data_IF_742635679593
#
_entry.id   IF_742635679593
#
_cell.length_a   1.000
_cell.length_b   1.000
_cell.length_c   1.000
_cell.angle_alpha   90.00
_cell.angle_beta   90.00
_cell.angle_gamma   90.00
#
_symmetry.space_group_name_H-M   'P 1'
#
loop_
_entity.id
_entity.type
_entity.pdbx_description
1 polymer ?
#
# COMPACT_ATOMS: atom_id res chain seq x y z
N UNK A 1 -4.52 68.50 18.19
CA UNK A 1 -5.76 68.16 19.43
C UNK A 1 -5.49 67.26 20.27
N UNK A 2 -5.16 67.16 21.60
CA UNK A 2 -5.93 66.53 22.82
C UNK A 2 -5.03 65.04 22.84
N UNK A 3 -4.43 64.54 23.89
CA UNK A 3 -4.30 65.07 25.15
C UNK A 3 -4.10 63.62 26.10
N UNK A 4 -2.59 63.88 27.06
CA UNK A 4 -2.36 63.07 27.92
C UNK A 4 -2.05 61.53 27.82
N UNK A 5 -1.39 60.67 28.68
CA UNK A 5 -0.57 60.20 29.92
C UNK A 5 -0.97 59.06 30.43
N UNK A 6 -0.35 58.45 31.11
CA UNK A 6 0.78 58.52 31.62
C UNK A 6 2.22 57.45 32.16
N UNK A 7 2.98 57.49 32.41
CA UNK A 7 4.47 56.98 33.01
C UNK A 7 4.55 56.93 34.61
N UNK A 8 4.85 55.07 34.73
CA UNK A 8 5.28 54.69 36.11
C UNK A 8 6.09 53.79 36.15
N UNK A 9 7.31 53.52 36.23
CA UNK A 9 8.92 53.37 36.71
C UNK A 9 7.95 52.56 38.24
N UNK A 10 8.50 51.70 39.16
CA UNK A 10 9.89 51.08 38.83
C UNK A 10 9.90 50.30 40.20
N UNK A 11 10.57 48.92 39.82
CA UNK A 11 11.49 48.43 41.33
C UNK A 11 11.98 46.66 41.09
N UNK A 12 13.20 46.87 40.52
CA UNK A 12 13.96 45.62 41.07
C UNK A 12 13.99 45.16 42.30
N UNK A 13 13.87 43.27 42.11
CA UNK A 13 14.81 42.73 43.07
C UNK A 13 15.50 41.63 42.51
N UNK A 14 16.86 41.64 42.61
CA UNK A 14 17.79 41.19 42.62
C UNK A 14 17.73 39.82 44.24
N UNK A 15 17.37 38.25 43.49
CA UNK A 15 17.46 37.61 44.45
C UNK A 15 18.44 36.13 43.87
N UNK A 16 19.81 35.75 44.10
CA UNK A 16 20.71 35.41 43.80
C UNK A 16 20.19 33.48 43.72
N UNK A 17 21.48 32.91 43.17
CA UNK A 17 21.13 31.02 42.74
C UNK A 17 21.37 30.54 44.29
N UNK A 18 20.83 29.40 44.24
CA UNK A 18 21.10 28.41 45.03
C UNK A 18 21.22 27.19 43.95
N UNK A 19 21.93 26.22 44.31
CA UNK A 19 22.10 24.86 43.39
C UNK A 19 21.34 23.89 44.23
N UNK A 20 20.69 23.05 43.71
CA UNK A 20 20.27 21.66 44.48
C UNK A 20 20.23 20.74 42.97
N UNK A 21 20.99 20.55 42.85
CA UNK A 21 21.39 18.99 42.12
C UNK A 21 20.43 17.87 42.86
N UNK A 22 19.43 17.54 41.87
CA UNK A 22 18.69 16.53 42.44
C UNK A 22 18.67 15.38 40.89
N UNK A 23 19.40 14.30 40.97
CA UNK A 23 19.60 13.13 40.57
C UNK A 23 17.87 12.23 40.18
N UNK A 24 17.06 12.58 39.48
CA UNK A 24 16.07 12.02 39.11
C UNK A 24 16.05 11.40 37.61
N UNK A 25 16.17 10.05 37.56
CA UNK A 25 16.37 9.05 36.27
C UNK A 25 15.36 9.49 35.80
N UNK A 26 15.04 9.86 34.60
CA UNK A 26 14.17 9.99 33.77
C UNK A 26 13.30 8.94 33.23
N UNK A 27 12.39 8.09 33.75
CA UNK A 27 11.49 7.17 33.39
C UNK A 27 11.13 7.29 31.99
N UNK A 28 11.72 6.17 31.21
CA UNK A 28 11.20 5.69 29.95
C UNK A 28 9.68 5.77 29.61
N UNK A 29 9.14 6.59 28.44
CA UNK A 29 7.49 6.85 28.09
C UNK A 29 6.86 4.83 28.15
N UNK A 30 6.05 5.07 29.27
CA UNK A 30 5.47 3.46 29.32
C UNK A 30 4.76 3.84 28.10
N UNK A 31 4.80 2.92 26.87
CA UNK A 31 3.83 2.63 25.66
C UNK A 31 2.38 2.11 26.19
N UNK A 32 1.78 3.48 26.13
CA UNK A 32 0.04 2.93 26.16
C UNK A 32 -0.25 1.81 25.23
N UNK A 33 -0.98 0.66 25.62
CA UNK A 33 -1.83 -0.25 24.85
C UNK A 33 -2.65 0.46 24.11
N UNK A 34 -2.33 -0.27 22.36
CA UNK A 34 -2.98 0.08 21.16
C UNK A 34 -4.29 -0.11 21.89
N UNK A 35 -5.50 0.94 21.35
CA UNK A 35 -6.89 0.17 21.59
C UNK A 35 -7.26 -0.61 20.53
N UNK A 36 -7.64 -1.46 20.62
CA UNK A 36 -8.64 -3.03 20.28
C UNK A 36 -9.17 -1.91 19.30
N UNK A 37 -9.08 -2.21 17.56
CA UNK A 37 -10.05 -1.84 16.56
C UNK A 37 -11.35 -2.36 16.98
N UNK A 38 -12.35 -1.51 16.62
CA UNK A 38 -13.67 -1.69 16.80
C UNK A 38 -14.60 -2.77 15.90
N UNK A 39 -15.34 -3.61 16.12
CA UNK A 39 -15.00 -4.78 15.26
C UNK A 39 -15.88 -4.47 14.09
N UNK A 40 -16.58 -3.33 13.65
CA UNK A 40 -16.95 -2.80 11.91
C UNK A 40 -15.60 -2.44 11.45
N UNK A 41 -14.39 -1.75 11.63
CA UNK A 41 -13.52 -1.86 11.50
C UNK A 41 -12.24 -2.60 10.85
N UNK A 42 -13.15 -4.14 11.46
CA UNK A 42 -11.90 -5.16 11.23
C UNK A 42 -12.04 -5.80 9.63
N UNK A 43 -10.83 -6.09 9.16
CA UNK A 43 -10.89 -6.89 7.68
C UNK A 43 -10.82 -8.43 7.89
N UNK A 44 -11.06 -8.94 7.31
CA UNK A 44 -11.55 -10.28 6.95
C UNK A 44 -10.41 -11.30 7.61
N UNK A 45 -9.05 -11.06 7.33
CA UNK A 45 -8.33 -11.46 7.31
C UNK A 45 -7.12 -11.00 9.11
N UNK A 46 -7.72 -9.67 9.57
CA UNK A 46 -7.34 -9.25 11.30
C UNK A 46 -8.03 -10.54 12.10
N UNK A 47 -8.35 -11.64 11.84
CA UNK A 47 -9.07 -12.28 12.97
C UNK A 47 -8.59 -13.49 13.69
N UNK A 48 -6.62 -13.67 13.48
CA UNK A 48 -5.79 -15.01 13.87
C UNK A 48 -6.29 -14.06 15.31
N UNK A 49 -5.93 -15.53 16.28
CA UNK A 49 -5.45 -15.50 17.34
C UNK A 49 -4.61 -14.61 18.54
N UNK A 50 -3.49 -15.03 17.02
CA UNK A 50 -2.36 -14.97 17.25
C UNK A 50 -1.09 -14.57 15.94
N UNK A 51 -1.03 -13.17 15.75
CA UNK A 51 -0.42 -13.46 14.75
C UNK A 51 0.80 -13.54 14.13
N UNK A 52 1.18 -13.99 13.09
CA UNK A 52 2.50 -14.44 13.33
C UNK A 52 3.80 -13.11 13.58
N UNK A 53 4.92 -13.74 13.89
CA UNK A 53 6.28 -12.68 14.72
C UNK A 53 7.29 -13.17 13.57
N UNK A 54 7.66 -12.41 12.88
CA UNK A 54 9.21 -12.74 11.94
C UNK A 54 10.37 -13.32 13.32
N UNK A 55 10.37 -12.68 14.52
CA UNK A 55 11.59 -12.83 15.52
C UNK A 55 11.48 -14.11 15.66
N UNK A 56 10.40 -14.94 15.49
CA UNK A 56 10.14 -16.41 16.31
C UNK A 56 9.98 -17.17 14.96
N UNK A 57 9.83 -16.83 13.65
CA UNK A 57 9.54 -17.45 12.50
C UNK A 57 11.26 -18.24 11.94
N UNK A 58 12.23 -17.50 12.20
CA UNK A 58 13.53 -17.81 12.02
C UNK A 58 13.47 -18.35 10.36
N UNK A 59 13.22 -17.35 9.47
CA UNK A 59 13.63 -17.49 8.11
C UNK A 59 14.44 -16.67 7.60
N UNK A 60 15.66 -17.39 6.58
CA UNK A 60 16.34 -16.71 6.39
C UNK A 60 16.18 -15.34 5.41
N UNK A 61 16.68 -14.46 5.78
CA UNK A 61 16.72 -12.75 5.06
C UNK A 61 17.49 -12.09 5.34
N UNK A 62 17.96 -10.60 4.85
CA UNK A 62 18.78 -9.75 4.94
C UNK A 62 17.88 -8.79 5.60
N UNK A 63 18.75 -8.00 6.73
CA UNK A 63 18.47 -6.93 7.70
C UNK A 63 18.94 -5.67 6.63
N UNK A 64 18.02 -5.09 5.84
CA UNK A 64 18.40 -3.64 5.30
C UNK A 64 17.91 -2.45 6.00
N UNK A 65 18.62 -1.60 6.05
CA UNK A 65 17.95 -0.60 6.99
C UNK A 65 16.96 0.82 5.64
N UNK A 66 15.70 1.16 6.42
CA UNK A 66 15.38 1.88 5.88
C UNK A 66 16.04 3.47 5.13
N UNK A 67 15.95 3.90 4.12
CA UNK A 67 16.65 5.07 3.82
C UNK A 67 15.53 6.11 4.41
N UNK A 68 14.30 6.16 4.72
CA UNK A 68 13.56 6.95 5.94
C UNK A 68 12.03 6.20 6.30
N UNK A 69 11.79 6.91 7.53
CA UNK A 69 10.72 6.45 7.34
C UNK A 69 9.67 7.55 7.92
N UNK A 70 8.41 7.81 8.00
CA UNK A 70 7.34 9.12 7.96
C UNK A 70 7.20 9.16 8.92
N UNK A 71 6.88 9.95 9.85
CA UNK A 71 6.55 10.51 10.87
C UNK A 71 4.89 9.58 11.28
N UNK A 72 4.77 8.69 12.23
CA UNK A 72 3.51 7.78 12.32
C UNK A 72 2.27 8.86 12.86
N UNK A 73 1.30 8.34 12.30
CA UNK A 73 -0.10 8.52 12.06
C UNK A 73 -1.14 7.69 12.05
N UNK A 74 -0.97 7.09 13.78
CA UNK A 74 -2.42 6.13 14.11
C UNK A 74 -3.56 6.67 13.66
N UNK A 75 -3.78 8.35 14.16
CA UNK A 75 -5.13 7.97 13.61
C UNK A 75 -6.06 7.82 12.13
N UNK A 76 -4.61 7.92 11.30
CA UNK A 76 -4.86 8.15 9.85
C UNK A 76 -5.27 6.53 9.05
N UNK A 77 -4.80 5.66 9.52
CA UNK A 77 -5.14 4.23 9.58
C UNK A 77 -4.87 4.00 7.51
N UNK A 78 -3.39 4.42 7.59
CA UNK A 78 -2.69 4.68 6.44
C UNK A 78 -2.14 2.70 5.69
N UNK A 79 -2.93 2.59 4.59
CA UNK A 79 -2.73 1.44 3.57
C UNK A 79 -2.24 1.11 2.52
N UNK A 80 -2.32 1.46 1.59
CA UNK A 80 -1.73 1.11 0.06
C UNK A 80 -0.57 2.53 -0.64
N UNK A 81 0.63 2.56 -0.70
CA UNK A 81 1.32 3.72 -1.27
C UNK A 81 1.37 3.67 -3.21
N UNK A 82 1.15 4.68 -3.70
CA UNK A 82 1.83 5.01 -4.92
C UNK A 82 2.69 6.31 -5.17
N UNK A 83 3.69 6.10 -5.74
CA UNK A 83 4.27 7.34 -6.27
C UNK A 83 4.11 8.32 -7.58
N UNK A 84 3.81 9.08 -7.35
CA UNK A 84 4.04 10.26 -8.43
C UNK A 84 4.95 11.11 -8.84
N UNK A 85 5.44 11.51 -9.81
CA UNK A 85 6.53 12.81 -9.81
C UNK A 85 6.06 14.04 -10.78
N UNK A 86 5.94 14.89 -9.92
CA UNK A 86 5.80 16.44 -10.48
C UNK A 86 6.33 16.74 -12.06
N UNK A 87 5.87 17.53 -13.57
CA UNK A 87 6.70 18.02 -14.03
C UNK A 87 7.95 18.46 -13.48
N UNK A 88 8.08 19.48 -12.15
CA UNK A 88 9.25 19.63 -11.71
C UNK A 88 10.22 18.78 -11.07
N UNK A 89 10.36 17.92 -11.04
CA UNK A 89 10.70 16.71 -10.76
C UNK A 89 11.05 16.57 -9.35
N UNK A 90 9.90 16.47 -8.45
CA UNK A 90 9.65 16.58 -7.36
C UNK A 90 8.81 15.01 -6.99
N UNK A 91 8.99 13.94 -6.58
CA UNK A 91 8.19 12.80 -5.87
C UNK A 91 7.63 12.87 -5.18
N UNK A 92 6.34 12.40 -4.72
CA UNK A 92 4.78 12.52 -3.92
C UNK A 92 5.40 11.25 -3.80
N UNK A 93 4.49 10.71 -2.40
CA UNK A 93 3.96 9.54 -2.29
C UNK A 93 2.73 9.24 -1.95
N UNK A 94 1.47 9.18 -2.38
CA UNK A 94 0.34 8.92 -2.00
C UNK A 94 -0.26 8.30 -1.47
N UNK A 95 -0.60 8.04 -0.16
CA UNK A 95 -0.98 6.85 0.75
C UNK A 95 -2.83 7.27 0.52
N UNK A 96 -3.23 5.99 0.77
CA UNK A 96 -4.87 5.50 0.90
C UNK A 96 -5.12 6.24 2.77
N UNK A 97 -5.74 6.54 3.72
CA UNK A 97 -6.08 6.12 5.12
C UNK A 97 -7.70 5.96 5.03
N UNK A 98 -7.74 4.64 5.34
CA UNK A 98 -8.98 3.92 5.48
C UNK A 98 -9.92 4.55 6.58
N UNK A 99 -9.31 5.31 7.22
CA UNK A 99 -10.55 5.50 8.74
C UNK A 99 -11.06 7.23 8.29
N UNK A 100 -10.25 7.89 7.90
CA UNK A 100 -10.56 9.46 7.48
C UNK A 100 -11.13 9.50 6.45
N UNK A 101 -11.16 8.27 4.98
CA UNK A 101 -11.70 9.00 4.23
C UNK A 101 -10.57 9.71 3.26
N UNK A 102 -9.35 9.94 3.34
CA UNK A 102 -8.31 10.72 2.83
C UNK A 102 -7.47 10.19 1.72
N UNK A 103 -6.54 10.63 1.12
CA UNK A 103 -5.23 10.91 0.58
C UNK A 103 -4.51 11.29 1.41
N UNK A 104 -2.97 10.92 1.77
CA UNK A 104 -2.25 11.61 2.53
C UNK A 104 -0.98 11.73 1.58
N UNK A 105 -0.20 13.06 1.45
CA UNK A 105 0.81 13.52 0.23
C UNK A 105 2.12 13.45 1.12
N UNK A 106 2.96 12.75 1.06
CA UNK A 106 4.22 12.94 1.61
C UNK A 106 5.77 12.76 0.32
N UNK A 107 6.23 14.36 0.67
CA UNK A 107 7.85 13.82 -0.15
C UNK A 107 8.61 12.90 -0.16
N UNK A 108 8.53 12.07 -1.93
CA UNK A 108 9.09 11.02 -1.55
C UNK A 108 10.51 10.73 -1.49
N UNK A 109 11.39 12.21 -0.90
CA UNK A 109 13.03 11.93 -1.03
C UNK A 109 13.30 11.88 0.32
N UNK A 110 12.26 12.30 1.65
CA UNK A 110 12.39 12.61 2.53
C UNK A 110 11.25 12.33 3.43
N UNK A 111 10.13 11.72 3.35
CA UNK A 111 9.00 10.99 3.94
C UNK A 111 8.47 12.63 4.72
N UNK A 112 8.71 13.73 4.40
CA UNK A 112 7.78 15.12 5.19
C UNK A 112 6.38 15.07 4.55
N UNK A 113 5.40 14.50 5.67
CA UNK A 113 3.83 14.87 5.01
C UNK A 113 3.57 16.75 4.47
N UNK A 114 3.19 16.25 2.92
CA UNK A 114 3.02 17.38 2.17
C UNK A 114 1.42 17.97 2.60
N UNK A 115 0.76 17.48 2.43
CA UNK A 115 -0.89 17.86 2.99
C UNK A 115 -2.10 16.30 2.68
N UNK A 116 -3.03 16.58 3.01
CA UNK A 116 -4.03 15.63 2.85
C UNK A 116 -5.17 16.19 1.88
N UNK A 117 -6.01 15.08 1.38
CA UNK A 117 -6.91 15.19 0.32
C UNK A 117 -8.36 14.79 0.43
N UNK A 118 -9.02 15.34 -0.17
CA UNK A 118 -10.37 14.76 0.26
C UNK A 118 -11.21 14.55 1.81
N UNK A 119 -11.42 13.20 2.17
CA UNK A 119 -12.19 13.24 3.43
C UNK A 119 -13.10 12.33 3.72
N UNK A 120 -13.93 12.27 4.36
CA UNK A 120 -15.23 10.69 4.20
C UNK A 120 -16.57 11.36 3.90
N UNK A 121 -17.02 10.55 2.59
CA UNK A 121 -18.26 10.83 1.97
C UNK A 121 -18.64 10.39 0.63
N UNK A 122 -19.72 10.73 0.17
CA UNK A 122 -19.89 9.97 -1.57
C UNK A 122 -19.80 10.61 -2.58
N UNK A 123 -19.51 11.97 -2.18
CA UNK A 123 -19.66 12.81 -3.00
C UNK A 123 -18.41 13.05 -4.20
N UNK A 124 -18.32 13.39 -4.91
CA UNK A 124 -16.98 13.72 -5.47
C UNK A 124 -16.22 14.26 -4.90
N UNK A 125 -15.01 13.88 -5.18
CA UNK A 125 -13.48 14.42 -4.40
C UNK A 125 -13.61 14.11 -2.47
N UNK A 126 -14.91 13.46 -2.27
CA UNK A 126 -15.00 12.43 -1.31
C UNK A 126 -14.25 10.95 -0.85
N UNK A 127 -13.76 10.01 -0.20
CA UNK A 127 -13.76 8.97 -0.17
C UNK A 127 -14.46 8.18 0.99
N UNK A 128 -14.59 6.50 1.00
CA UNK A 128 -15.05 6.03 2.36
C UNK A 128 -14.64 4.98 2.08
N UNK A 129 -13.89 4.80 3.22
CA UNK A 129 -12.75 3.75 3.24
C UNK A 129 -11.97 3.26 2.16
N UNK A 130 -10.82 4.67 1.77
CA UNK A 130 -10.14 4.27 0.75
C UNK A 130 -9.15 3.25 0.63
N UNK A 131 -8.91 2.12 -0.01
CA UNK A 131 -8.10 1.08 0.27
C UNK A 131 -7.11 1.17 -0.45
N UNK A 132 -7.09 0.74 -1.54
CA UNK A 132 -5.80 0.44 -3.05
C UNK A 132 -5.81 2.00 -3.97
N UNK A 133 -4.42 2.13 -3.77
CA UNK A 133 -4.28 3.51 -5.21
C UNK A 133 -3.24 2.65 -5.97
N UNK A 134 -3.68 3.08 -7.01
CA UNK A 134 -2.67 3.36 -8.43
C UNK A 134 -2.71 4.71 -8.99
N UNK A 135 -1.14 5.08 -9.53
CA UNK A 135 -1.01 6.30 -10.55
C UNK A 135 -0.95 5.58 -12.03
N UNK A 136 -1.46 6.29 -12.86
CA UNK A 136 -1.54 6.13 -14.59
C UNK A 136 -1.23 7.65 -15.28
N UNK A 137 0.47 8.04 -15.39
CA UNK A 137 0.12 9.97 -15.70
C UNK A 137 -0.29 10.25 -14.53
N UNK A 138 -0.90 11.36 -14.74
CA UNK A 138 -1.16 12.34 -14.39
C UNK A 138 -2.49 12.11 -13.40
N UNK A 139 -2.60 10.51 -13.18
CA UNK A 139 -4.10 10.14 -12.93
C UNK A 139 -3.78 9.43 -11.55
N UNK A 140 -4.34 9.66 -10.22
CA UNK A 140 -4.37 8.72 -9.02
C UNK A 140 -6.04 7.67 -9.39
N UNK A 141 -5.64 6.46 -9.18
CA UNK A 141 -6.97 6.28 -8.98
C UNK A 141 -7.38 5.18 -7.74
N UNK A 142 -8.19 5.41 -7.20
CA UNK A 142 -8.87 4.87 -5.44
C UNK A 142 -9.77 3.98 -5.42
N UNK A 143 -9.47 2.99 -5.26
CA UNK A 143 -10.36 2.36 -4.92
C UNK A 143 -10.80 2.64 -3.47
N UNK A 144 -12.52 2.54 -3.24
CA UNK A 144 -13.38 2.66 -2.15
C UNK A 144 -13.99 1.87 -1.70
N UNK A 145 -13.82 0.82 -0.94
CA UNK A 145 -14.08 -0.25 -0.13
C UNK A 145 -16.03 -0.10 0.20
N UNK A 146 -16.14 1.13 0.69
CA UNK A 146 -17.28 1.15 1.33
C UNK A 146 -18.24 2.32 0.41
N UNK A 147 -17.85 2.88 -0.83
CA UNK A 147 -18.58 3.34 -1.44
C UNK A 147 -18.18 2.87 -3.23
N UNK A 148 -17.74 1.41 -2.45
CA UNK A 148 -17.81 0.24 -3.38
C UNK A 148 -18.04 0.55 -5.04
N UNK A 149 -16.65 1.61 -4.78
CA UNK A 149 -16.39 2.09 -6.46
C UNK A 149 -14.87 2.80 -6.87
N UNK A 150 -14.83 3.15 -8.02
CA UNK A 150 -12.74 3.41 -8.08
C UNK A 150 -13.24 5.08 -8.09
N UNK A 151 -12.76 6.05 -8.22
CA UNK A 151 -12.55 7.25 -7.97
C UNK A 151 -11.12 7.84 -8.96
N UNK A 152 -11.05 8.48 -9.97
CA UNK A 152 -9.78 8.93 -10.82
C UNK A 152 -9.81 10.41 -10.14
N UNK A 153 -8.83 10.92 -9.62
CA UNK A 153 -8.54 11.98 -9.22
C UNK A 153 -6.97 12.29 -10.37
N UNK A 154 -7.23 13.91 -10.88
CA UNK A 154 -6.52 14.36 -11.78
C UNK A 154 -5.13 14.84 -10.70
N UNK A 155 -4.25 14.84 -11.03
CA UNK A 155 -2.42 15.33 -10.65
C UNK A 155 -2.22 16.51 -11.14
N UNK A 156 -1.52 17.43 -10.23
CA UNK A 156 -1.33 17.68 -9.22
C UNK A 156 -2.79 17.98 -8.34
N UNK A 157 -4.00 18.66 -8.93
CA UNK A 157 -4.77 19.13 -7.70
C UNK A 157 -5.77 18.11 -7.28
N UNK A 158 -5.89 17.08 -7.42
CA UNK A 158 -7.05 15.69 -6.95
C UNK A 158 -8.37 16.32 -7.26
N UNK A 159 -8.15 16.84 -8.05
CA UNK A 159 -10.05 17.13 -9.29
C UNK A 159 -10.62 15.71 -9.05
N UNK A 160 -11.79 15.38 -8.67
CA UNK A 160 -11.92 14.09 -8.89
C UNK A 160 -12.61 14.20 -10.78
N UNK A 161 -12.11 13.49 -11.33
CA UNK A 161 -12.80 13.13 -13.01
C UNK A 161 -13.51 11.77 -13.55
N UNK A 162 -13.54 11.24 -12.75
CA UNK A 162 -14.51 9.78 -12.91
C UNK A 162 -14.76 8.75 -11.59
N UNK A 163 -15.89 8.06 -11.44
CA UNK A 163 -16.24 7.77 -10.55
C UNK A 163 -16.78 6.27 -11.20
N UNK A 164 -16.78 5.34 -11.09
CA UNK A 164 -16.97 4.13 -11.81
C UNK A 164 -17.06 2.91 -10.85
N UNK A 165 -17.45 1.33 -11.33
CA UNK A 165 -17.63 0.53 -10.48
C UNK A 165 -19.08 -0.23 -9.64
N UNK A 166 -19.86 1.28 -8.99
CA UNK A 166 -20.34 1.47 -8.14
C UNK A 166 -21.83 -0.28 -8.49
N UNK A 167 -22.24 -0.51 -9.35
CA UNK A 167 -23.08 -1.02 -9.97
C UNK A 167 -22.40 -2.94 -9.91
N UNK A 168 -21.00 -2.61 -9.67
CA UNK A 168 -20.14 -4.02 -9.99
C UNK A 168 -19.60 -4.49 -8.87
N UNK A 169 -19.11 -3.33 -8.27
CA UNK A 169 -18.16 -3.84 -7.32
C UNK A 169 -18.79 -4.00 -5.90
N UNK A 170 -18.47 -5.26 -4.93
CA UNK A 170 -19.79 -5.26 -3.66
C UNK A 170 -18.39 -4.58 -2.42
N UNK A 171 -17.08 -5.30 -2.50
CA UNK A 171 -16.35 -4.91 -1.44
C UNK A 171 -14.59 -4.52 -1.66
N UNK A 172 -14.22 -3.90 -2.71
CA UNK A 172 -13.08 -3.53 -3.46
C UNK A 172 -12.42 -3.44 -2.45
N UNK A 173 -10.90 -3.78 -2.73
CA UNK A 173 -9.34 -3.16 -2.07
C UNK A 173 -8.87 -2.76 -2.71
N UNK A 174 -7.88 -3.91 -3.43
CA UNK A 174 -6.38 -3.75 -4.32
C UNK A 174 -7.54 -2.97 -5.60
N UNK A 175 -5.97 -2.52 -6.54
CA UNK A 175 -6.07 -2.23 -7.64
C UNK A 175 -4.70 -2.53 -8.09
N UNK A 176 -4.90 -2.42 -9.67
CA UNK A 176 -3.93 -2.54 -10.57
C UNK A 176 -4.22 -1.52 -11.61
N UNK A 177 -3.04 -0.63 -12.24
CA UNK A 177 -3.61 -0.39 -13.88
C UNK A 177 -2.31 0.36 -14.55
N UNK A 178 -2.68 0.42 -15.83
CA UNK A 178 -1.63 0.70 -16.95
C UNK A 178 -2.41 1.49 -18.23
N UNK A 179 -1.86 2.37 -19.08
CA UNK A 179 -1.53 2.89 -20.11
C UNK A 179 -1.99 1.53 -21.30
N UNK A 180 -3.57 1.59 -21.94
CA UNK A 180 -3.57 0.55 -23.27
C UNK A 180 -4.89 1.17 -23.62
N UNK A 181 -4.34 0.68 -24.68
CA UNK A 181 -5.54 1.00 -26.14
C UNK A 181 -6.11 2.51 -26.03
N UNK A 182 -5.01 3.01 -26.03
CA UNK A 182 -5.42 5.09 -26.14
C UNK A 182 -5.59 5.13 -24.85
N UNK A 183 -6.37 4.14 -23.73
CA UNK A 183 -7.00 4.48 -22.13
C UNK A 183 -5.63 3.64 -21.37
N UNK A 184 -6.78 3.35 -19.89
CA UNK A 184 -6.15 2.75 -19.30
C UNK A 184 -6.75 1.55 -18.55
N UNK A 185 -6.39 0.36 -18.96
CA UNK A 185 -6.38 -0.77 -18.29
C UNK A 185 -7.05 -1.24 -16.47
N UNK A 186 -7.94 -1.04 -15.92
CA UNK A 186 -7.95 -1.17 -14.31
C UNK A 186 -8.48 -2.39 -13.92
N UNK A 187 -7.58 -3.47 -13.18
CA UNK A 187 -7.98 -4.96 -12.62
C UNK A 187 -7.95 -4.27 -10.99
N UNK A 188 -8.83 -4.53 -10.68
CA UNK A 188 -9.45 -4.20 -9.17
C UNK A 188 -10.26 -5.73 -8.51
N UNK A 189 -9.58 -5.95 -7.54
CA UNK A 189 -10.10 -6.91 -6.35
C UNK A 189 -11.18 -6.57 -6.15
N UNK A 190 -12.07 -7.58 -5.17
CA UNK A 190 -13.57 -7.41 -4.80
C UNK A 190 -13.85 -8.86 -4.06
N UNK A 191 -13.23 -8.23 -2.88
CA UNK A 191 -13.75 -9.17 -1.47
C UNK A 191 -14.74 -9.83 -0.21
N UNK A 192 -15.93 -9.46 -1.77
CA UNK A 192 -16.86 -9.80 -0.86
C UNK A 192 -17.19 -11.15 -0.24
N UNK A 193 -17.52 -10.95 1.14
CA UNK A 193 -17.66 -12.38 2.32
C UNK A 193 -18.96 -11.89 2.65
N UNK A 194 -19.19 -13.35 3.34
CA UNK A 194 -20.67 -14.02 4.05
C UNK A 194 -20.90 -13.35 5.55
N UNK A 195 -22.13 -13.62 5.96
CA UNK A 195 -21.79 -13.06 7.65
C UNK A 195 -22.19 -11.50 7.30
N UNK A 196 -22.55 -10.88 8.75
CA UNK A 196 -22.67 -9.44 9.19
C UNK A 196 -21.93 -9.30 9.72
N UNK A 197 -20.36 -9.83 9.98
CA UNK A 197 -19.52 -9.35 10.23
C UNK A 197 -18.24 -9.57 9.24
N UNK A 198 -19.00 -10.38 7.98
CA UNK A 198 -18.03 -9.98 6.56
C UNK A 198 -17.22 -11.10 6.74
N UNK A 199 -16.42 -12.01 7.79
CA UNK A 199 -15.80 -12.69 7.84
C UNK A 199 -15.39 -14.34 7.72
N UNK A 200 -16.98 -14.43 7.08
CA UNK A 200 -16.81 -15.85 6.28
C UNK A 200 -16.42 -16.06 4.61
N UNK A 201 -16.10 -16.57 4.54
CA UNK A 201 -15.14 -16.95 3.19
C UNK A 201 -16.38 -17.84 2.06
N UNK A 202 -17.04 -17.33 1.03
CA UNK A 202 -18.17 -17.63 0.13
C UNK A 202 -17.82 -19.24 -0.38
N UNK A 203 -18.44 -19.97 -0.77
CA UNK A 203 -18.18 -21.44 -1.24
C UNK A 203 -17.26 -21.27 -2.42
N UNK A 204 -16.11 -21.82 -3.01
CA UNK A 204 -15.46 -21.65 -3.99
C UNK A 204 -16.11 -21.48 -4.99
N UNK A 205 -17.58 -21.95 -5.74
CA UNK A 205 -18.59 -21.73 -6.42
C UNK A 205 -18.74 -20.36 -6.79
N UNK A 206 -19.20 -19.38 -5.68
CA UNK A 206 -19.52 -18.12 -5.45
C UNK A 206 -17.89 -17.15 -6.21
N UNK A 207 -16.85 -17.82 -5.87
CA UNK A 207 -15.49 -16.91 -5.69
C UNK A 207 -15.33 -16.31 -7.27
N UNK A 208 -16.03 -16.92 -8.37
CA UNK A 208 -15.98 -16.08 -9.49
C UNK A 208 -15.98 -14.79 -10.14
N UNK A 209 -16.14 -14.24 -8.77
CA UNK A 209 -16.18 -13.03 -9.50
C UNK A 209 -15.30 -11.80 -8.46
N UNK A 210 -14.30 -12.86 -7.76
CA UNK A 210 -13.50 -11.59 -6.91
C UNK A 210 -12.30 -10.51 -7.61
N UNK A 211 -12.31 -10.55 -8.89
CA UNK A 211 -11.60 -9.45 -9.63
C UNK A 211 -12.84 -9.16 -10.76
N UNK A 212 -12.65 -7.59 -11.21
CA UNK A 212 -12.89 -6.30 -12.01
C UNK A 212 -12.63 -6.35 -12.85
N UNK A 213 -12.50 -5.99 -14.20
CA UNK A 213 -11.37 -5.62 -15.64
C UNK A 213 -12.34 -4.38 -15.94
N UNK A 214 -12.04 -2.95 -16.19
CA UNK A 214 -12.08 -2.09 -16.35
C UNK A 214 -11.70 -1.37 -17.62
N UNK A 215 -11.96 -0.69 -19.11
CA UNK A 215 -11.55 -0.07 -19.57
C UNK A 215 -12.04 1.16 -19.76
N UNK A 216 -10.89 2.00 -19.23
CA UNK A 216 -11.17 3.75 -18.66
C UNK A 216 -10.62 4.13 -20.58
N UNK A 217 -11.52 5.19 -20.88
CA UNK A 217 -11.07 5.91 -22.28
C UNK A 217 -11.23 7.58 -21.86
N UNK A 218 -11.15 8.20 -22.43
CA UNK A 218 -11.02 9.95 -22.18
C UNK A 218 -12.17 10.03 -23.71
N UNK A 219 -13.07 11.33 -23.35
CA UNK A 219 -13.81 11.58 -24.07
C UNK A 219 -14.00 13.41 -23.88
N UNK A 220 -12.92 13.66 -24.80
CA UNK A 220 -12.58 15.17 -24.55
C UNK A 220 -12.55 15.28 -22.88
N UNK A 221 -12.94 16.24 -22.16
CA UNK A 221 -12.32 16.20 -20.76
C UNK A 221 -13.09 15.06 -19.76
N UNK A 222 -14.20 14.69 -20.24
CA UNK A 222 -14.83 13.35 -19.42
C UNK A 222 -13.72 12.04 -19.76
N UNK A 223 -14.03 10.97 -18.48
CA UNK A 223 -13.37 9.63 -18.44
C UNK A 223 -14.94 8.86 -18.32
N UNK A 224 -14.99 8.11 -19.20
CA UNK A 224 -15.80 6.76 -18.86
C UNK A 224 -15.13 5.72 -18.65
N UNK A 225 -15.82 4.58 -17.79
CA UNK A 225 -15.13 3.27 -17.74
C UNK A 225 -16.06 2.79 -18.15
N UNK A 226 -15.73 1.44 -18.71
CA UNK A 226 -16.54 0.20 -18.76
C UNK A 226 -15.91 -1.40 -18.51
N UNK A 227 -16.62 -1.89 -17.59
CA UNK A 227 -16.52 -3.01 -17.33
C UNK A 227 -16.43 -4.54 -18.60
N UNK A 228 -15.33 -4.30 -18.58
CA UNK A 228 -15.05 -5.60 -19.77
C UNK A 228 -15.15 -6.83 -19.32
N UNK A 229 -14.36 -7.33 -18.27
CA UNK A 229 -14.60 -8.64 -17.70
C UNK A 229 -14.80 -8.71 -15.90
N UNK A 230 -15.17 -9.94 -15.84
CA UNK A 230 -15.48 -9.98 -14.52
C UNK A 230 -14.55 -11.94 -14.46
N UNK A 231 -13.87 -11.88 -13.39
CA UNK A 231 -13.14 -13.39 -13.24
C UNK A 231 -12.99 -13.60 -11.67
N UNK A 232 -12.64 -15.07 -11.32
CA UNK A 232 -11.79 -15.72 -10.72
C UNK A 232 -11.99 -17.15 -10.68
N UNK A 233 -11.28 -17.90 -9.84
CA UNK A 233 -10.79 -19.08 -9.97
C UNK A 233 -11.85 -19.32 -9.42
N UNK A 234 -12.99 -20.85 -9.42
CA UNK A 234 -13.56 -21.51 -8.37
C UNK A 234 -13.12 -22.79 -7.96
N UNK A 235 -12.36 -23.29 -8.76
CA UNK A 235 -11.26 -24.86 -8.11
C UNK A 235 -10.67 -24.16 -7.08
N UNK A 236 -10.63 -25.57 -5.70
CA UNK A 236 -9.67 -25.33 -4.83
C UNK A 236 -8.25 -25.07 -5.04
N UNK A 237 -7.83 -25.35 -6.29
CA UNK A 237 -6.56 -25.20 -6.87
C UNK A 237 -5.58 -23.99 -6.86
N UNK A 238 -6.28 -23.06 -7.40
CA UNK A 238 -6.81 -21.91 -8.05
C UNK A 238 -7.54 -20.22 -7.51
N UNK A 239 -8.43 -20.74 -6.30
CA UNK A 239 -9.10 -19.93 -6.03
C UNK A 239 -8.81 -19.02 -5.01
N UNK A 240 -9.29 -17.67 -5.08
CA UNK A 240 -8.89 -16.34 -4.15
C UNK A 240 -9.60 -16.52 -3.08
N UNK A 241 -9.10 -17.33 -1.87
CA UNK A 241 -10.67 -16.93 -0.67
C UNK A 241 -10.53 -15.51 0.25
N UNK A 242 -9.44 -15.13 0.41
CA UNK A 242 -9.15 -13.79 0.70
C UNK A 242 -8.53 -12.84 -0.49
N UNK A 243 -8.93 -11.81 -1.25
CA UNK A 243 -8.44 -11.25 -2.17
C UNK A 243 -8.30 -9.69 -2.20
N UNK A 244 -6.92 -8.95 -1.77
CA UNK A 244 -6.96 -7.79 -1.76
C UNK A 244 -5.32 -7.33 -2.98
N UNK A 245 -4.17 -8.18 -3.06
CA UNK A 245 -3.34 -7.22 -3.71
C UNK A 245 -3.77 -8.24 -5.07
N UNK A 246 -3.21 -7.20 -5.90
CA UNK A 246 -3.30 -7.24 -7.41
C UNK A 246 -2.34 -6.66 -7.92
N UNK A 247 -0.99 -7.35 -9.36
CA UNK A 247 -0.34 -6.74 -9.41
C UNK A 247 -0.04 -7.21 -11.61
N UNK A 248 0.12 -6.64 -12.26
CA UNK A 248 0.54 -7.36 -13.44
C UNK A 248 1.84 -6.99 -14.43
N UNK A 249 2.07 -8.00 -14.84
CA UNK A 249 3.25 -8.19 -15.92
C UNK A 249 3.20 -8.34 -17.35
N UNK A 250 2.53 -7.22 -17.73
CA UNK A 250 1.76 -7.10 -19.36
C UNK A 250 2.81 -8.09 -20.61
N UNK A 251 4.24 -7.93 -20.13
CA UNK A 251 5.64 -8.20 -21.33
C UNK A 251 5.01 -9.99 -21.26
N UNK A 252 4.64 -10.28 -20.28
CA UNK A 252 4.66 -11.72 -20.03
C UNK A 252 3.23 -12.20 -19.61
N UNK A 253 2.06 -10.86 -20.04
CA UNK A 253 0.65 -12.23 -20.25
C UNK A 253 0.26 -12.42 -18.24
N UNK A 254 1.20 -11.89 -17.45
CA UNK A 254 1.28 -12.21 -16.44
C UNK A 254 0.07 -11.39 -15.14
N UNK A 255 -0.25 -11.95 -14.66
CA UNK A 255 -1.39 -11.40 -13.56
C UNK A 255 -0.87 -11.96 -11.92
N UNK A 256 -0.61 -11.61 -11.04
CA UNK A 256 0.06 -12.04 -9.60
C UNK A 256 -1.07 -11.18 -8.87
N UNK A 257 -1.76 -12.49 -8.10
CA UNK A 257 -2.71 -11.96 -7.37
C UNK A 257 -2.05 -12.48 -5.68
N UNK A 258 -2.84 -12.32 -4.85
CA UNK A 258 -2.91 -12.31 -3.31
C UNK A 258 -3.57 -13.31 -3.46
N UNK A 259 -3.21 -14.74 -2.37
CA UNK A 259 -4.14 -15.23 -1.26
C UNK A 259 -3.78 -15.25 0.17
N UNK A 260 -4.41 -14.01 0.75
CA UNK A 260 -4.15 -14.36 2.00
C UNK A 260 -4.82 -14.83 3.11
N UNK A 261 -5.63 -16.17 2.87
CA UNK A 261 -6.16 -17.13 3.45
C UNK A 261 -5.51 -18.01 4.22
N UNK A 262 -4.63 -17.68 5.23
CA UNK A 262 -4.07 -18.46 6.24
C UNK A 262 -4.50 -19.86 6.16
N UNK A 263 -5.28 -20.04 6.29
CA UNK A 263 -6.28 -21.46 6.65
C UNK A 263 -6.21 -22.47 5.34
N UNK A 264 -6.60 -21.82 4.13
CA UNK A 264 -5.94 -22.44 3.14
C UNK A 264 -4.13 -22.59 3.12
N UNK A 265 -4.07 -21.52 3.29
CA UNK A 265 -2.32 -21.72 3.09
C UNK A 265 -2.22 -20.37 2.46
N UNK A 266 -1.34 -19.37 2.85
CA UNK A 266 -1.01 -17.75 2.14
C UNK A 266 0.46 -18.15 0.84
N UNK A 267 -0.37 -17.27 -0.44
CA UNK A 267 0.79 -17.55 -1.58
C UNK A 267 0.35 -16.55 -2.66
N UNK A 268 0.93 -16.02 -3.39
CA UNK A 268 0.78 -15.78 -4.67
C UNK A 268 0.47 -16.59 -5.56
N UNK A 269 -0.33 -16.41 -6.21
CA UNK A 269 -1.29 -17.21 -7.51
C UNK A 269 -0.81 -16.63 -9.23
N UNK A 270 -0.16 -17.51 -9.80
CA UNK A 270 0.04 -16.68 -11.46
C UNK A 270 -1.62 -16.95 -11.81
N UNK A 271 -1.89 -15.89 -12.56
CA UNK A 271 -3.06 -15.78 -13.56
C UNK A 271 -2.45 -15.36 -15.11
N UNK A 272 -3.26 -16.30 -16.21
CA UNK A 272 -3.15 -14.97 -17.43
C UNK A 272 -3.42 -13.29 -16.98
N UNK A 273 -3.07 -12.71 -17.63
CA UNK A 273 -3.37 -10.74 -17.89
C UNK A 273 -4.41 -10.70 -18.88
N UNK A 274 -4.40 -11.82 -20.06
CA UNK A 274 -5.33 -11.45 -21.34
C UNK A 274 -6.52 -12.02 -21.24
N UNK A 275 -6.57 -13.38 -20.14
CA UNK A 275 -8.20 -13.91 -20.42
C UNK A 275 -8.16 -14.18 -18.57
N UNK A 276 -7.73 -13.67 -17.66
CA UNK A 276 -8.10 -13.95 -15.77
C UNK A 276 -8.17 -15.12 -15.68
N UNK A 277 -6.94 -16.23 -16.48
CA UNK A 277 -6.89 -17.41 -16.20
C UNK A 277 -5.93 -17.55 -14.87
N UNK A 278 -6.61 -18.63 -13.82
CA UNK A 278 -5.27 -19.32 -13.27
C UNK A 278 -4.43 -20.03 -13.78
N UNK A 279 -2.70 -20.06 -13.99
CA UNK A 279 -2.12 -20.53 -15.01
C UNK A 279 -1.38 -21.78 -14.19
N UNK A 280 -1.92 -22.62 -12.74
CA UNK A 280 -1.35 -23.73 -12.44
C UNK A 280 -0.14 -23.12 -11.47
N UNK A 281 0.11 -22.24 -11.56
CA UNK A 281 1.33 -22.17 -10.30
C UNK A 281 0.91 -21.28 -9.37
N UNK A 282 1.18 -21.17 -8.67
CA UNK A 282 1.79 -21.24 -6.82
C UNK A 282 3.11 -20.63 -6.73
N UNK A 283 3.65 -19.52 -6.19
CA UNK A 283 4.62 -18.70 -5.86
C UNK A 283 4.64 -18.40 -4.61
N UNK A 284 5.60 -18.63 -4.02
CA UNK A 284 6.15 -19.09 -2.53
C UNK A 284 5.18 -19.60 -1.42
N UNK A 285 4.74 -20.30 -2.21
CA UNK A 285 3.51 -21.48 -1.03
C UNK A 285 4.34 -22.30 0.35
N UNK A 286 5.74 -22.14 0.03
CA UNK A 286 6.49 -23.17 0.78
C UNK A 286 7.22 -21.90 1.50
N UNK A 287 7.18 -20.54 1.93
CA UNK A 287 7.84 -19.67 2.01
C UNK A 287 7.40 -18.80 2.88
N UNK A 288 5.55 -18.31 2.83
CA UNK A 288 4.89 -17.48 3.13
C UNK A 288 4.36 -17.81 4.97
N UNK A 289 4.36 -17.08 5.70
CA UNK A 289 4.09 -17.86 6.99
C UNK A 289 3.32 -16.78 7.58
N UNK A 290 3.09 -15.81 7.49
CA UNK A 290 2.06 -14.68 7.92
C UNK A 290 0.70 -14.63 6.70
N UNK A 291 0.83 -13.37 6.14
CA UNK A 291 -0.27 -12.81 5.28
C UNK A 291 0.71 -12.57 3.45
N UNK A 292 0.21 -12.90 2.52
CA UNK A 292 0.79 -12.21 1.23
C UNK A 292 -0.03 -11.43 1.15
N UNK A 293 0.49 -10.18 1.00
CA UNK A 293 0.25 -8.86 0.92
C UNK A 293 0.89 -8.18 -0.46
N UNK A 294 0.86 -6.73 -0.20
CA UNK A 294 1.50 -5.96 -1.26
C UNK A 294 2.57 -6.54 -2.46
N UNK A 295 2.00 -6.31 -3.49
CA UNK A 295 3.15 -6.89 -4.72
C UNK A 295 3.72 -5.88 -5.53
N UNK A 296 4.92 -5.64 -5.70
CA UNK A 296 5.82 -4.76 -6.66
C UNK A 296 6.24 -5.05 -7.50
N UNK A 297 6.74 -4.88 -8.73
CA UNK A 297 7.21 -5.10 -9.65
C UNK A 297 8.46 -4.31 -10.46
N UNK A 298 9.67 -5.16 -10.37
CA UNK A 298 10.60 -3.92 -11.14
C UNK A 298 11.10 -4.86 -12.00
N UNK A 299 10.85 -3.89 -13.76
CA UNK A 299 11.18 -4.35 -15.10
C UNK A 299 12.35 -3.60 -15.52
N UNK A 300 13.02 -4.11 -15.79
CA UNK A 300 14.50 -3.73 -16.85
C UNK A 300 14.26 -4.21 -18.40
N UNK A 301 14.68 -3.23 -19.20
CA UNK A 301 14.42 -3.22 -20.61
C UNK A 301 15.07 -4.36 -21.21
N UNK A 302 15.95 -4.76 -20.59
CA UNK A 302 16.46 -6.37 -21.14
C UNK A 302 15.43 -7.48 -21.23
N UNK A 303 14.48 -7.46 -20.37
CA UNK A 303 13.35 -8.07 -19.74
C UNK A 303 13.37 -8.92 -18.81
N UNK A 304 14.59 -8.73 -17.99
CA UNK A 304 14.99 -8.87 -16.32
C UNK A 304 13.98 -8.13 -15.74
N UNK A 305 14.17 -8.55 -14.57
CA UNK A 305 13.51 -7.77 -13.15
C UNK A 305 13.34 -8.62 -11.98
N UNK A 306 12.33 -8.20 -11.01
CA UNK A 306 12.00 -8.70 -9.79
C UNK A 306 10.90 -8.69 -9.60
N UNK A 307 10.32 -9.93 -9.19
CA UNK A 307 8.65 -9.27 -8.07
C UNK A 307 8.97 -9.03 -6.89
N UNK A 308 8.74 -8.10 -5.79
CA UNK A 308 8.67 -8.22 -4.53
C UNK A 308 6.94 -8.66 -4.01
N UNK A 309 6.66 -9.77 -2.79
CA UNK A 309 5.65 -10.27 -2.31
C UNK A 309 6.02 -9.80 -0.78
N UNK A 310 5.24 -9.00 -0.10
CA UNK A 310 5.02 -8.55 1.10
C UNK A 310 4.25 -9.74 1.97
N UNK A 311 5.06 -10.62 2.88
CA UNK A 311 4.64 -11.75 3.88
C UNK A 311 4.37 -10.58 5.50
N UNK A 312 3.22 -10.50 5.76
CA UNK A 312 2.48 -9.60 6.87
C UNK A 312 3.20 -9.60 7.92
N UNK A 313 4.08 -9.98 8.64
CA UNK A 313 4.33 -10.29 10.27
C UNK A 313 4.03 -9.06 10.93
N UNK A 314 3.13 -9.52 11.96
CA UNK A 314 3.08 -8.94 12.84
C UNK A 314 4.31 -7.59 13.29
N UNK A 315 5.24 -8.18 13.77
CA UNK A 315 6.58 -7.45 14.41
C UNK A 315 7.50 -6.76 13.39
N UNK A 316 7.76 -7.44 12.04
CA UNK A 316 8.76 -6.73 11.34
C UNK A 316 8.09 -7.93 9.54
N UNK A 317 7.74 -7.09 8.62
CA UNK A 317 7.56 -7.66 7.24
C UNK A 317 8.73 -8.02 6.77
N UNK A 318 8.27 -9.20 6.16
CA UNK A 318 8.98 -9.59 5.63
C UNK A 318 9.03 -9.72 3.92
N UNK A 319 9.80 -9.57 3.00
CA UNK A 319 9.20 -9.06 1.69
C UNK A 319 10.21 -10.07 0.87
N UNK A 320 9.60 -11.00 -0.05
CA UNK A 320 10.03 -12.14 -0.41
C UNK A 320 10.44 -11.52 -1.78
N UNK A 321 11.33 -11.61 -2.38
CA UNK A 321 12.21 -11.15 -4.35
C UNK A 321 12.23 -12.64 -5.17
N UNK A 322 11.44 -12.09 -6.09
CA UNK A 322 11.32 -13.34 -7.19
C UNK A 322 11.67 -12.98 -8.60
N UNK A 323 12.52 -13.57 -8.97
CA UNK A 323 13.36 -13.34 -10.54
C UNK A 323 12.14 -13.09 -11.23
N UNK A 324 11.71 -11.59 -12.32
CA UNK A 324 10.62 -11.81 -12.86
C UNK A 324 10.40 -12.97 -14.09
N UNK A 325 11.26 -13.56 -14.42
CA UNK A 325 10.57 -14.47 -15.22
C UNK A 325 10.22 -15.67 -14.92
N UNK A 326 11.11 -16.56 -14.31
CA UNK A 326 11.06 -17.83 -13.53
C UNK A 326 10.19 -17.83 -12.84
N UNK A 327 10.04 -16.89 -12.17
CA UNK A 327 9.46 -16.72 -10.42
C UNK A 327 10.07 -17.66 -9.25
N UNK A 328 11.30 -17.78 -9.65
CA UNK A 328 11.98 -18.52 -8.63
C UNK A 328 12.26 -17.78 -7.43
N UNK A 329 12.39 -17.71 -6.09
CA UNK A 329 13.11 -17.24 -4.88
C UNK A 329 14.40 -17.03 -5.30
N UNK A 330 14.80 -15.52 -5.22
CA UNK A 330 16.34 -15.06 -5.40
C UNK A 330 16.60 -14.18 -3.85
N UNK A 331 15.72 -14.54 -2.82
CA UNK A 331 16.27 -14.06 -1.31
C UNK A 331 15.05 -13.07 -0.97
N UNK A 332 15.27 -13.25 0.23
CA UNK A 332 14.10 -12.33 1.41
C UNK A 332 14.81 -11.23 2.19
N UNK A 333 14.39 -9.91 2.28
CA UNK A 333 14.57 -9.41 3.28
C UNK A 333 13.36 -8.31 4.08
N UNK A 334 13.99 -7.74 4.81
CA UNK A 334 13.18 -7.11 6.04
C UNK A 334 13.49 -5.91 6.66
N UNK A 335 12.48 -4.82 6.93
CA UNK A 335 13.56 -3.51 7.52
C UNK A 335 13.75 -3.70 8.70
N UNK A 336 14.62 -2.75 9.73
CA UNK A 336 14.76 -2.52 10.95
C UNK A 336 13.84 -2.71 11.60
N UNK A 337 12.18 -2.01 11.13
CA UNK A 337 11.55 -1.53 12.06
C UNK A 337 10.11 -2.05 11.16
N UNK A 338 9.98 -1.62 9.96
CA UNK A 338 8.63 -1.97 8.76
C UNK A 338 8.31 -3.25 9.21
N UNK A 339 7.19 -3.28 9.65
CA UNK A 339 6.04 -4.63 10.34
C UNK A 339 4.41 -3.99 9.89
N UNK A 340 4.04 -5.21 9.89
CA UNK A 340 2.44 -5.23 8.98
C UNK A 340 2.20 -4.52 7.99
N UNK A 341 2.95 -4.44 7.12
CA UNK A 341 2.76 -4.13 5.57
C UNK A 341 1.65 -4.05 5.21
N UNK A 342 0.89 -3.99 4.83
CA UNK A 342 -0.55 -4.04 4.23
C UNK A 342 0.57 -3.60 2.22
N UNK A 343 0.00 -2.46 1.77
CA UNK A 343 0.33 -1.80 0.39
C UNK A 343 1.70 -1.76 0.31
N UNK A 344 2.99 -1.66 -0.79
CA UNK A 344 4.06 -1.39 -1.15
C UNK A 344 3.79 -0.85 -2.79
N UNK A 345 4.78 0.08 -2.72
CA UNK A 345 5.20 0.67 -4.53
C UNK A 345 6.67 0.32 -4.63
N UNK A 346 6.90 -0.22 -5.76
CA UNK A 346 8.29 0.04 -6.69
C UNK A 346 8.00 1.53 -7.36
N UNK A 347 9.03 2.27 -6.78
CA UNK A 347 9.51 3.43 -7.97
C UNK A 347 10.85 3.33 -8.86
N UNK A 348 10.99 2.81 -9.95
CA UNK A 348 11.64 2.07 -11.36
C UNK A 348 12.87 3.26 -11.05
N UNK A 349 11.78 4.50 -11.39
CA UNK A 349 12.36 5.20 -12.64
C UNK A 349 14.05 6.16 -12.04
N UNK A 350 14.11 5.96 -10.52
CA UNK A 350 15.63 6.12 -10.43
C UNK A 350 15.18 8.08 -10.42
N UNK A 351 16.27 8.70 -9.87
CA UNK A 351 16.89 9.81 -9.49
C UNK A 351 18.28 10.34 -9.05
N UNK A 352 18.23 11.67 -8.15
CA UNK A 352 19.39 11.65 -7.46
C UNK A 352 19.45 11.32 -6.16
N UNK A 353 18.24 11.32 -5.30
CA UNK A 353 18.55 10.43 -4.17
C UNK A 353 18.33 8.89 -4.27
N UNK A 354 17.45 8.47 -5.07
CA UNK A 354 17.51 6.97 -5.21
C UNK A 354 17.74 6.59 -6.78
N UNK A 355 19.08 6.43 -6.81
CA UNK A 355 19.27 6.29 -8.26
C UNK A 355 18.50 5.10 -9.00
N UNK A 356 18.40 3.96 -8.66
CA UNK A 356 18.16 2.81 -9.21
C UNK A 356 16.60 2.83 -8.69
N UNK A 357 16.05 3.48 -8.30
CA UNK A 357 14.50 3.80 -8.02
C UNK A 357 14.69 3.17 -6.54
N UNK A 358 13.11 3.52 -5.80
CA UNK A 358 13.01 3.07 -4.22
C UNK A 358 11.39 1.96 -4.23
N UNK A 359 11.70 1.26 -3.31
CA UNK A 359 10.83 0.64 -2.94
C UNK A 359 9.98 1.27 -1.55
N UNK A 360 8.69 1.62 -1.22
CA UNK A 360 7.92 1.99 -0.41
C UNK A 360 6.90 1.02 0.17
N UNK A 361 6.98 0.80 1.60
CA UNK A 361 6.10 -0.06 1.93
C UNK A 361 5.59 0.44 3.41
N UNK A 362 4.32 0.30 3.62
CA UNK A 362 3.53 0.72 4.47
C UNK A 362 3.86 0.10 6.20
N UNK A 363 4.12 0.71 6.90
CA UNK A 363 4.27 0.07 8.27
C UNK A 363 3.44 0.49 9.55
N UNK A 364 2.76 -0.90 10.02
CA UNK A 364 1.57 -0.83 10.62
C UNK A 364 0.64 0.59 10.99
N UNK A 365 0.30 0.33 9.51
CA UNK A 365 -1.12 1.41 9.42
C UNK A 365 -1.35 2.90 9.64
N UNK A 366 0.26 3.19 9.88
CA UNK A 366 0.78 4.32 10.48
C UNK A 366 1.94 5.15 9.73
N UNK A 367 2.89 4.72 9.22
CA UNK A 367 3.73 5.67 8.22
C UNK A 367 4.55 4.54 7.31
N UNK A 368 4.99 5.39 6.42
CA UNK A 368 5.79 4.40 5.20
C UNK A 368 6.90 4.65 5.12
N UNK A 369 7.65 3.75 5.55
CA UNK A 369 8.70 3.34 4.88
C UNK A 369 9.39 3.09 3.46
N UNK A 370 10.80 3.67 3.25
CA UNK A 370 11.35 3.82 2.04
C UNK A 370 12.32 3.08 2.15
N UNK A 371 12.94 2.25 1.12
CA UNK A 371 14.28 1.61 0.71
C UNK A 371 14.77 1.81 -0.11
N UNK A 372 16.20 2.23 -0.55
CA UNK A 372 16.88 2.47 -1.52
C UNK A 372 17.20 0.91 -2.31
N UNK A 373 16.54 0.88 -3.50
CA UNK A 373 16.55 -0.47 -4.52
C UNK A 373 18.17 -0.94 -4.73
N UNK A 374 19.31 -0.13 -4.44
CA UNK A 374 20.72 -0.23 -4.45
C UNK A 374 21.28 -1.25 -3.31
N UNK A 375 20.37 -1.25 -2.27
CA UNK A 375 20.54 -1.20 -0.88
C UNK A 375 19.87 -2.89 -0.64
N UNK A 376 18.95 -2.98 -1.31
CA UNK A 376 18.16 -4.25 -1.79
C UNK A 376 19.08 -5.24 -2.52
N UNK A 377 19.25 -4.41 -3.79
CA UNK A 377 20.13 -5.40 -4.71
C UNK A 377 21.16 -5.82 -4.38
N UNK A 378 22.20 -4.96 -3.56
CA UNK A 378 23.56 -5.32 -3.06
C UNK A 378 23.07 -6.21 -2.11
N UNK A 379 22.56 -6.55 -0.87
CA UNK A 379 22.57 -7.65 -0.21
C UNK A 379 22.13 -8.88 -0.73
N UNK A 380 21.19 -8.91 -1.47
CA UNK A 380 20.35 -9.84 -2.07
C UNK A 380 21.37 -10.32 -3.49
N UNK A 381 22.33 -9.95 -4.09
CA UNK A 381 23.27 -9.90 -4.52
C UNK A 381 22.67 -9.74 -6.01
N UNK A 382 21.46 -9.33 -6.44
CA UNK A 382 20.77 -9.25 -7.57
C UNK A 382 21.56 -8.55 -9.00
N UNK A 383 21.32 -9.05 -9.96
CA UNK A 383 21.69 -8.20 -11.14
C UNK A 383 20.95 -7.05 -11.26
N UNK A 384 21.74 -6.17 -11.38
CA UNK A 384 21.78 -4.66 -11.43
C UNK A 384 20.27 -4.53 -13.26
N UNK A 385 19.49 -3.51 -12.98
CA UNK A 385 19.05 -3.39 -14.26
C UNK A 385 19.85 -2.04 -15.11
N UNK A 386 20.22 -2.92 -16.57
CA UNK A 386 20.61 -2.23 -17.33
C UNK A 386 19.97 -1.13 -17.85
N UNK A 387 20.19 -0.05 -17.17
CA UNK A 387 19.40 1.51 -17.37
C UNK A 387 19.22 1.70 -19.42
#
# INVERSE_FOLDING_TARGET
>A
MLRLGALALACGLLVACANTRSTGAAAAPVATPVAKPAAADREPDEGAQHDPLLSEAKLPHEVIAEAFLTASTPADNLDSPASWTAPQGQRWIITTAKKSGELVVFDGDSGQRLRTVGGKGAAPGQMDRPNGIAVVGDLALVVERDNHRVQAFSLPDFASVALFGAEDLKKPYGLWAQPKDGGIEVVVSDNYMLGADEETVPPLAQLGQRFRRYQLRRQGQAWTATLTQTFGETSAAGAIRIAESVYADPAHDRLLLAEEDVASGTRLREYGLADGKYRGRDIGADLYRAQAEGIALLSCADGSGYWIGTDQFKDRSLFHVFDRQTLAHVGAFAGKVTANTDGVWLDQRGDRRFPQGVFYALHDDQAVAAFDWRDIARSLRLKECAR
#
